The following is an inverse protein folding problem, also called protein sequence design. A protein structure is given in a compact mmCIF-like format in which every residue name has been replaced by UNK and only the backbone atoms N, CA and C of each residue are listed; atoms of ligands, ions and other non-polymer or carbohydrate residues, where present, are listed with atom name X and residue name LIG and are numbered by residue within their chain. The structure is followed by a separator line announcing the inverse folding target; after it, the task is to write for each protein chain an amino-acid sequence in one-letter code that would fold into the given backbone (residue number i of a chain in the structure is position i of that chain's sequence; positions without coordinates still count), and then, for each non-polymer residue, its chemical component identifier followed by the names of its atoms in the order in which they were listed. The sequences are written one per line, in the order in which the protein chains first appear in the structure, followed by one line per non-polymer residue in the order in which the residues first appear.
data_IF_259108495148
#
_entry.id   IF_259108495148
#
_cell.length_a   1.000
_cell.length_b   1.000
_cell.length_c   1.000
_cell.angle_alpha   90.00
_cell.angle_beta   90.00
_cell.angle_gamma   90.00
#
_symmetry.space_group_name_H-M   'P 1'
#
loop_
_entity.id
_entity.type
_entity.pdbx_description
1 polymer ?
#
# COMPACT_ATOMS: atom_id res chain seq x y z
N UNK A 1 -7.68 3.70 21.65
CA UNK A 1 -7.80 2.68 20.19
C UNK A 1 -9.38 3.54 19.48
N UNK A 2 -9.25 3.84 18.01
CA UNK A 2 -10.49 4.54 17.82
C UNK A 2 -10.70 3.68 16.36
N UNK A 3 -12.47 2.67 16.64
CA UNK A 3 -12.64 1.71 16.05
C UNK A 3 -13.45 2.65 14.60
N UNK A 4 -13.38 1.65 13.49
CA UNK A 4 -13.80 2.70 12.62
C UNK A 4 -14.11 1.42 11.60
N UNK A 5 -15.06 2.10 10.60
CA UNK A 5 -15.51 0.93 9.48
C UNK A 5 -15.34 1.29 8.33
N UNK A 6 -14.26 1.00 7.26
CA UNK A 6 -13.93 1.47 6.13
C UNK A 6 -14.11 0.34 4.72
N UNK A 7 -14.02 1.23 3.94
CA UNK A 7 -13.94 -0.01 2.15
C UNK A 7 -12.70 -0.46 2.07
N UNK A 8 -12.29 -1.49 2.05
CA UNK A 8 -11.10 -2.10 1.73
C UNK A 8 -10.61 -1.32 0.47
N UNK A 9 -11.12 -1.59 -0.45
CA UNK A 9 -11.08 -0.76 -2.06
C UNK A 9 -10.54 0.71 -2.02
N UNK A 10 -10.57 1.32 -1.04
CA UNK A 10 -10.05 3.22 -0.33
C UNK A 10 -8.94 3.05 0.30
N UNK A 11 -8.28 1.87 1.00
CA UNK A 11 -6.75 1.93 1.94
C UNK A 11 -6.21 1.10 0.66
N UNK A 12 -4.97 2.47 0.88
CA UNK A 12 -4.05 2.09 0.03
C UNK A 12 -2.77 0.64 1.39
N UNK A 13 -1.78 0.37 0.31
CA UNK A 13 -0.22 -0.39 0.98
C UNK A 13 0.24 0.46 1.63
N UNK A 14 1.25 -0.05 2.09
CA UNK A 14 2.39 0.45 2.75
C UNK A 14 3.49 -0.11 2.43
N UNK A 15 3.42 -1.33 1.90
CA UNK A 15 4.52 -2.35 1.37
C UNK A 15 4.96 -2.38 0.10
N UNK A 16 5.93 -2.65 -0.37
CA UNK A 16 5.59 -3.30 -1.89
C UNK A 16 5.33 -4.94 -1.94
N UNK A 17 6.00 -5.69 -1.35
CA UNK A 17 5.47 -7.27 -1.58
C UNK A 17 4.93 -7.62 -0.01
N UNK A 18 4.06 -8.80 0.23
CA UNK A 18 3.60 -9.40 1.08
C UNK A 18 4.03 -10.90 0.85
N UNK A 19 4.36 -11.61 1.89
CA UNK A 19 4.30 -13.34 2.12
C UNK A 19 2.57 -13.85 1.85
N UNK A 20 2.88 -14.77 0.71
CA UNK A 20 1.44 -15.82 0.85
C UNK A 20 0.62 -16.12 2.28
N UNK A 21 1.55 -16.23 3.74
CA UNK A 21 0.65 -16.65 4.49
C UNK A 21 0.72 -15.80 5.62
N UNK A 22 -0.22 -15.85 6.68
CA UNK A 22 -0.24 -15.15 7.85
C UNK A 22 0.90 -15.05 9.05
N UNK A 23 0.67 -14.62 10.05
CA UNK A 23 2.15 -14.88 10.61
C UNK A 23 1.65 -16.62 12.01
N UNK A 24 0.66 -17.18 11.66
CA UNK A 24 0.08 -18.36 12.20
C UNK A 24 0.05 -19.60 10.78
N UNK A 25 1.05 -19.13 9.77
CA UNK A 25 1.11 -19.83 8.55
C UNK A 25 -0.31 -20.27 7.98
N UNK A 26 -1.26 -19.77 8.01
CA UNK A 26 -2.36 -19.82 7.34
C UNK A 26 -2.34 -19.21 6.04
N UNK A 27 -2.65 -19.78 4.80
CA UNK A 27 -2.25 -19.20 3.50
C UNK A 27 -3.43 -17.91 3.46
N UNK A 28 -3.17 -17.25 3.08
CA UNK A 28 -3.88 -15.68 2.64
C UNK A 28 -5.06 -16.29 1.19
N UNK A 29 -4.53 -16.90 0.56
CA UNK A 29 -5.41 -17.88 -0.59
C UNK A 29 -7.27 -18.31 -0.07
N UNK A 30 -6.25 -19.63 1.40
CA UNK A 30 -7.51 -20.20 1.91
C UNK A 30 -8.51 -18.72 2.69
N UNK A 31 -7.98 -18.08 3.45
CA UNK A 31 -8.69 -16.83 3.85
C UNK A 31 -9.39 -16.53 2.93
N UNK A 32 -8.75 -16.34 1.76
CA UNK A 32 -9.90 -15.18 0.52
C UNK A 32 -11.08 -16.28 0.36
N UNK A 33 -10.57 -17.88 -0.01
CA UNK A 33 -11.96 -18.26 -0.41
C UNK A 33 -12.62 -18.46 0.87
N UNK A 34 -12.80 -18.93 2.31
CA UNK A 34 -13.83 -19.12 3.21
C UNK A 34 -14.33 -17.36 3.02
N UNK A 35 -13.81 -16.21 2.78
CA UNK A 35 -14.53 -14.99 2.96
C UNK A 35 -15.74 -15.05 1.93
N UNK A 36 -15.01 -15.59 0.43
CA UNK A 36 -15.87 -15.75 -0.53
C UNK A 36 -16.88 -16.33 -0.29
N UNK A 37 -16.50 -17.15 0.33
CA UNK A 37 -17.50 -18.28 0.88
C UNK A 37 -18.73 -18.34 1.48
N UNK A 38 -18.23 -17.13 2.21
CA UNK A 38 -19.28 -16.74 3.32
C UNK A 38 -18.85 -17.27 4.95
N UNK A 39 -18.20 -18.01 4.92
CA UNK A 39 -17.25 -19.12 6.00
C UNK A 39 -17.20 -18.30 7.32
N UNK A 40 -16.30 -17.51 6.98
CA UNK A 40 -15.93 -16.37 7.56
C UNK A 40 -16.58 -15.33 7.05
N UNK A 41 -16.56 -14.15 8.01
CA UNK A 41 -16.76 -13.10 7.90
C UNK A 41 -15.51 -11.88 9.05
N UNK A 42 -15.65 -10.51 7.72
CA UNK A 42 -14.51 -9.62 8.36
C UNK A 42 -14.17 -9.37 10.30
N UNK A 43 -15.44 -10.05 10.74
CA UNK A 43 -15.29 -9.28 11.57
C UNK A 43 -14.59 -10.69 13.21
N UNK A 44 -14.44 -12.33 12.23
CA UNK A 44 -13.66 -12.72 12.40
C UNK A 44 -11.84 -12.76 12.79
N UNK A 45 -11.64 -12.29 11.16
CA UNK A 45 -10.37 -12.05 11.58
C UNK A 45 -10.04 -10.28 12.06
N UNK A 46 -8.68 -10.45 12.49
CA UNK A 46 -8.29 -9.15 13.44
C UNK A 46 -8.55 -7.72 12.53
N UNK A 47 -8.90 -6.90 13.18
CA UNK A 47 -9.04 -5.80 12.44
C UNK A 47 -7.79 -5.10 12.43
N UNK A 48 -7.74 -4.47 10.74
CA UNK A 48 -6.62 -3.68 9.88
C UNK A 48 -6.66 -2.59 10.89
N UNK A 49 -4.99 -2.32 10.89
CA UNK A 49 -4.54 -0.75 11.56
C UNK A 49 -3.88 0.45 10.32
N UNK A 50 -5.16 1.05 10.67
CA UNK A 50 -5.16 2.42 9.43
C UNK A 50 -4.74 3.62 9.94
N UNK A 51 -3.43 3.64 9.40
CA UNK A 51 -3.10 5.36 9.48
C UNK A 51 -3.58 6.54 8.21
N UNK A 52 -3.60 7.67 8.70
CA UNK A 52 -3.46 8.60 7.61
C UNK A 52 -2.53 9.48 7.31
N UNK A 53 -1.87 9.44 6.09
CA UNK A 53 -0.78 9.84 5.93
C UNK A 53 -0.74 10.60 4.66
N UNK A 54 -0.49 12.10 4.92
CA UNK A 54 -0.61 13.27 3.43
C UNK A 54 -2.19 12.93 2.76
N UNK A 55 -3.29 12.97 3.83
CA UNK A 55 -4.31 12.65 3.31
C UNK A 55 -5.24 11.47 2.81
N UNK A 56 -4.15 10.19 2.47
CA UNK A 56 -4.92 9.15 2.33
C UNK A 56 -4.93 8.06 3.33
N UNK A 57 -5.46 6.79 3.55
CA UNK A 57 -5.58 6.22 4.45
C UNK A 57 -4.76 4.65 3.92
N UNK A 58 -3.55 4.64 4.77
CA UNK A 58 -2.78 3.24 4.16
C UNK A 58 -2.99 2.57 5.71
N UNK A 59 -3.16 1.20 5.22
CA UNK A 59 -2.86 0.06 6.30
C UNK A 59 -1.47 -0.12 6.73
N UNK A 60 -1.18 -1.00 7.92
CA UNK A 60 -0.03 -1.45 8.49
C UNK A 60 -0.16 -2.81 8.54
N UNK A 61 -1.42 -3.34 8.02
CA UNK A 61 -1.43 -4.84 8.02
C UNK A 61 -1.94 -5.37 6.30
N UNK A 62 -0.96 -5.23 5.92
CA UNK A 62 -0.90 -5.24 4.01
C UNK A 62 -1.78 -6.50 3.73
N UNK A 63 -1.44 -8.00 4.30
CA UNK A 63 -1.87 -9.00 4.41
C UNK A 63 -3.70 -9.43 4.10
N UNK A 64 -3.53 -8.76 5.01
CA UNK A 64 -5.24 -8.59 5.88
C UNK A 64 -5.90 -7.93 4.31
N UNK A 65 -5.57 -6.80 4.65
CA UNK A 65 -6.02 -5.64 3.36
C UNK A 65 -6.14 -6.62 1.92
N UNK A 66 -5.08 -6.97 1.64
CA UNK A 66 -4.77 -7.70 0.37
C UNK A 66 -6.36 -8.89 0.66
N UNK A 67 -6.42 -9.85 1.19
CA UNK A 67 -7.38 -10.93 1.22
C UNK A 67 -8.77 -10.09 1.56
N UNK A 68 -9.09 -9.04 2.17
CA UNK A 68 -10.14 -8.41 2.17
C UNK A 68 -10.60 -7.69 0.64
N UNK A 69 -9.83 -7.25 0.06
CA UNK A 69 -10.01 -6.64 -1.36
C UNK A 69 -10.11 -8.05 -2.76
N UNK A 70 -9.32 -8.86 -2.23
CA UNK A 70 -9.34 -9.68 -3.08
C UNK A 70 -11.06 -10.82 -3.01
N UNK A 71 -11.29 -10.81 -1.70
CA UNK A 71 -12.42 -11.34 -1.89
C UNK A 71 -13.44 -10.27 -2.11
N UNK A 72 -13.41 -9.39 -2.17
CA UNK A 72 -14.64 -7.89 -2.88
C UNK A 72 -14.82 -8.22 -4.17
N UNK A 73 -13.04 -8.20 -4.81
CA UNK A 73 -13.11 -8.99 -6.65
C UNK A 73 -13.77 -9.51 -6.61
N UNK A 74 -14.07 -11.16 -5.80
CA UNK A 74 -14.21 -12.52 -6.49
C UNK A 74 -15.68 -12.42 -5.78
N UNK A 75 -16.34 -11.58 -5.34
CA UNK A 75 -17.58 -11.11 -4.93
C UNK A 75 -18.31 -11.74 -3.80
N UNK A 76 -17.22 -11.72 -3.22
CA UNK A 76 -17.72 -11.40 -1.63
C UNK A 76 -19.41 -10.65 -1.08
N UNK A 77 -19.89 -10.94 0.20
CA UNK A 77 -21.02 -10.20 0.55
C UNK A 77 -20.93 -9.23 0.94
N UNK A 78 -19.77 -9.02 1.59
CA UNK A 78 -19.42 -7.44 2.42
C UNK A 78 -19.07 -6.48 1.60
N UNK A 79 -18.90 -5.64 2.02
CA UNK A 79 -18.78 -3.95 1.53
C UNK A 79 -17.43 -3.01 2.44
N UNK A 80 -17.65 -3.08 3.79
CA UNK A 80 -16.90 -2.55 4.98
C UNK A 80 -16.45 -3.56 5.79
N UNK A 81 -15.02 -3.44 6.06
CA UNK A 81 -14.12 -4.03 7.36
C UNK A 81 -13.87 -3.40 8.57
N UNK A 82 -14.42 -3.93 9.78
CA UNK A 82 -13.34 -3.00 11.23
C UNK A 82 -12.51 -2.73 11.01
N UNK A 83 -12.01 -1.65 11.20
CA UNK A 83 -11.01 -0.96 11.27
C UNK A 83 -10.56 -0.68 12.38
N UNK A 84 -9.09 -0.48 12.72
CA UNK A 84 -8.88 0.48 13.93
C UNK A 84 -7.87 1.50 13.32
N UNK A 85 -8.17 2.69 13.65
CA UNK A 85 -7.04 3.94 13.67
C UNK A 85 -5.71 3.99 14.66
N UNK A 86 -4.57 3.74 13.86
CA UNK A 86 -3.51 4.21 14.64
C UNK A 86 -2.75 5.38 14.55
N UNK A 87 -1.85 5.31 15.00
CA UNK A 87 -1.19 6.82 15.14
C UNK A 87 0.93 6.29 15.17
N UNK A 88 0.64 5.03 14.88
CA UNK A 88 2.12 4.41 14.28
C UNK A 88 2.82 5.12 13.39
N UNK A 89 2.95 6.24 13.12
CA UNK A 89 3.85 6.59 12.10
C UNK A 89 4.84 6.35 11.83
N UNK A 90 5.97 5.49 13.19
CA UNK A 90 7.00 5.45 12.62
C UNK A 90 7.63 3.80 11.61
N UNK A 91 6.61 3.19 11.92
CA UNK A 91 5.90 1.74 11.78
C UNK A 91 5.22 2.28 10.41
N UNK A 92 4.53 2.90 10.15
CA UNK A 92 4.22 3.37 8.24
C UNK A 92 5.36 3.78 7.74
N UNK A 93 6.22 4.67 7.96
CA UNK A 93 7.22 5.73 7.35
C UNK A 93 8.16 4.53 7.09
N UNK A 94 8.86 3.33 7.86
CA UNK A 94 9.65 2.29 7.84
C UNK A 94 9.24 1.31 7.06
N UNK A 95 7.79 0.94 6.79
CA UNK A 95 7.21 0.25 5.61
C UNK A 95 7.24 0.58 4.18
N UNK A 96 7.01 1.86 4.00
CA UNK A 96 7.12 3.01 3.02
C UNK A 96 8.22 3.00 1.93
N UNK A 97 9.37 2.66 3.10
CA UNK A 97 10.54 2.91 2.55
C UNK A 97 10.78 2.20 1.45
N UNK A 98 9.90 1.00 1.08
CA UNK A 98 9.48 0.21 -0.82
C UNK A 98 8.14 0.50 -0.73
N UNK A 99 8.30 1.48 -1.52
CA UNK A 99 6.83 1.31 -2.19
C UNK A 99 5.99 0.54 -2.89
N UNK A 100 4.47 0.23 -2.88
CA UNK A 100 4.26 -0.72 -3.71
C UNK A 100 3.23 -0.53 -4.92
N UNK A 101 3.81 0.18 -5.59
CA UNK A 101 3.46 1.05 -6.54
C UNK A 101 3.52 2.49 -6.53
N UNK A 102 3.51 3.46 -7.79
CA UNK A 102 3.66 4.71 -7.68
C UNK A 102 2.89 5.38 -6.89
N UNK A 103 1.19 5.11 -6.56
CA UNK A 103 0.28 5.28 -5.77
C UNK A 103 -0.56 4.46 -4.62
N UNK A 104 0.64 3.52 -4.35
CA UNK A 104 0.28 2.34 -3.22
C UNK A 104 -0.82 1.21 -3.19
N UNK A 105 -1.32 1.21 -4.60
CA UNK A 105 -3.04 1.03 -4.85
C UNK A 105 -2.32 -0.83 -5.01
N UNK A 106 -1.51 -1.35 -5.65
CA UNK A 106 -1.46 -2.55 -5.85
C UNK A 106 -0.26 -2.99 -4.56
N UNK A 107 -0.44 -3.97 -4.87
CA UNK A 107 0.41 -5.29 -4.11
C UNK A 107 1.11 -6.31 -4.76
N UNK A 108 2.43 -6.67 -4.50
CA UNK A 108 3.03 -7.86 -5.13
C UNK A 108 2.74 -9.03 -3.85
N UNK A 109 2.40 -10.29 -4.33
CA UNK A 109 1.94 -12.07 -3.53
C UNK A 109 3.31 -12.17 -3.71
N UNK A 110 4.41 -12.37 -2.83
CA UNK A 110 5.18 -13.61 -3.12
C UNK A 110 5.26 -15.18 -3.28
N UNK A 111 6.23 -15.29 -4.10
CA UNK A 111 5.70 -17.08 -4.86
C UNK A 111 5.98 -17.66 -2.96
N UNK A 112 5.05 -19.18 -2.56
CA UNK A 112 5.51 -19.45 -1.36
C UNK A 112 6.17 -20.59 -1.57
N UNK A 113 7.48 -20.20 -0.42
CA UNK A 113 8.42 -21.04 -0.34
C UNK A 113 8.21 -21.45 0.79
N UNK A 114 7.56 -22.31 1.19
CA UNK A 114 7.01 -23.20 2.02
C UNK A 114 8.63 -24.51 2.01
N UNK A 115 9.78 -24.33 2.80
CA UNK A 115 10.25 -25.23 3.38
C UNK A 115 9.75 -25.92 5.08
N UNK A 116 9.20 -27.41 4.29
CA UNK A 116 8.49 -28.21 5.48
C UNK A 116 9.71 -28.26 6.35
N UNK A 117 9.51 -28.22 7.62
CA UNK A 117 10.51 -28.97 8.62
C UNK A 117 10.84 -30.05 8.66
N UNK A 118 10.70 -31.09 7.88
CA UNK A 118 11.35 -32.24 7.93
C UNK A 118 12.61 -32.38 6.77
N UNK A 119 12.75 -31.13 6.37
CA UNK A 119 14.07 -30.71 5.46
C UNK A 119 15.37 -29.94 5.88
N UNK A 120 15.31 -29.36 7.32
CA UNK A 120 16.16 -29.01 7.92
C UNK A 120 17.01 -30.46 8.37
N UNK A 121 18.22 -30.84 7.33
CA UNK A 121 18.89 -31.98 7.93
C UNK A 121 19.79 -31.03 9.27
N UNK A 122 18.85 -31.92 10.30
CA UNK A 122 19.69 -31.54 11.96
C UNK A 122 21.11 -31.74 11.77
N UNK A 123 22.20 -32.46 10.64
CA UNK A 123 23.23 -33.41 10.59
C UNK A 123 24.49 -32.07 11.00
N UNK A 124 24.12 -31.08 11.06
CA UNK A 124 25.27 -29.97 11.06
C UNK A 124 25.63 -29.89 12.92
N UNK A 125 26.00 -30.90 13.34
CA UNK A 125 27.15 -31.50 14.53
C UNK A 125 28.47 -30.88 13.92
N UNK A 126 28.83 -29.55 13.28
CA UNK A 126 30.12 -28.94 12.97
C UNK A 126 29.92 -27.84 14.04
N UNK A 127 31.28 -28.04 14.73
CA UNK A 127 31.72 -27.30 15.98
C UNK A 127 32.24 -26.16 15.34
N UNK A 128 31.70 -25.14 14.84
CA UNK A 128 32.67 -24.10 14.03
C UNK A 128 32.15 -23.09 15.55
N UNK A 129 33.47 -22.88 16.31
CA UNK A 129 33.55 -21.61 16.87
C UNK A 129 32.96 -20.34 16.47
N UNK A 130 32.51 -19.52 17.26
CA UNK A 130 32.21 -18.08 16.75
C UNK A 130 33.70 -17.33 17.06
N UNK A 131 34.50 -16.74 16.35
CA UNK A 131 35.46 -16.06 16.66
C UNK A 131 34.74 -15.06 16.48
N UNK A 132 34.51 -14.15 17.39
CA UNK A 132 34.47 -12.72 17.36
C UNK A 132 34.96 -12.02 17.01
N UNK A 133 34.39 -11.29 15.72
CA UNK A 133 35.39 -10.50 14.48
C UNK A 133 35.24 -8.93 15.92
N UNK A 134 35.90 -8.54 16.35
CA UNK A 134 36.20 -7.20 17.16
C UNK A 134 36.02 -6.00 16.04
N UNK A 135 35.05 -4.96 15.34
CA UNK A 135 34.94 -4.45 14.16
C UNK A 135 35.19 -3.37 14.85
N UNK A 136 36.73 -3.12 15.08
CA UNK A 136 37.26 -1.48 15.31
C UNK A 136 37.45 -0.86 13.67
N UNK A 137 37.27 0.53 14.24
CA UNK A 137 36.70 1.28 13.14
C UNK A 137 37.58 1.40 11.82
N UNK A 138 37.33 2.10 10.66
CA UNK A 138 37.72 2.31 9.80
C UNK A 138 37.29 3.31 9.03
N UNK A 139 37.71 4.52 8.73
CA UNK A 139 36.84 5.84 8.89
C UNK A 139 37.65 6.17 6.79
N UNK A 140 36.79 5.98 5.87
CA UNK A 140 37.45 5.61 4.84
C UNK A 140 36.40 6.41 4.08
N UNK A 141 36.67 7.75 4.06
CA UNK A 141 37.17 8.54 2.80
C UNK A 141 36.04 8.24 1.46
N UNK A 142 35.05 9.19 1.06
CA UNK A 142 33.89 8.97 0.15
C UNK A 142 34.59 10.02 -1.26
N UNK A 143 35.46 9.38 -1.85
CA UNK A 143 36.10 9.43 -3.25
C UNK A 143 34.99 10.23 -4.05
N UNK A 144 35.02 11.24 -4.63
CA UNK A 144 34.47 11.88 -5.38
C UNK A 144 33.92 11.09 -6.74
N UNK A 145 32.83 11.50 -6.65
CA UNK A 145 32.39 10.97 -8.61
C UNK A 145 32.70 11.52 -9.92
N UNK A 146 33.09 11.00 -10.51
CA UNK A 146 33.67 11.94 -12.16
C UNK A 146 32.51 11.80 -12.83
N UNK A 147 32.66 13.22 -13.41
CA UNK A 147 31.84 13.96 -14.63
C UNK A 147 32.20 12.56 -16.26
N UNK A 148 31.16 12.45 -16.39
CA UNK A 148 31.14 11.99 -17.50
C UNK A 148 30.46 12.66 -18.67
N UNK A 149 31.60 12.96 -19.61
CA UNK A 149 31.45 13.87 -20.62
C UNK A 149 30.39 13.02 -21.97
N UNK A 150 29.72 13.96 -22.33
CA UNK A 150 29.10 13.61 -23.52
C UNK A 150 29.89 13.39 -25.03
N UNK A 151 29.96 12.28 -25.13
CA UNK A 151 30.21 12.06 -26.99
C UNK A 151 29.21 11.57 -27.48
N UNK A 152 28.58 12.71 -28.59
CA UNK A 152 27.89 12.68 -29.42
C UNK A 152 28.66 12.07 -30.62
N UNK A 153 27.87 10.99 -31.40
CA UNK A 153 28.43 10.80 -32.81
C UNK A 153 27.51 10.22 -33.43
N UNK A 154 27.04 11.04 -34.26
CA UNK A 154 26.53 10.65 -35.50
C UNK A 154 25.97 9.21 -36.02
N UNK A 155 24.95 9.37 -37.34
CA UNK A 155 25.09 9.03 -38.53
C UNK A 155 24.04 7.73 -38.99
N UNK A 156 23.12 7.99 -39.56
CA UNK A 156 22.75 7.33 -40.47
C UNK A 156 22.32 5.58 -40.68
N UNK A 157 21.04 5.44 -40.72
CA UNK A 157 19.98 4.62 -41.91
C UNK A 157 18.75 4.85 -42.09
N UNK A 158 19.12 5.10 -43.47
CA UNK A 158 17.68 5.51 -44.29
C UNK A 158 16.55 4.71 -44.30
N UNK A 159 15.67 4.75 -43.30
CA UNK A 159 14.31 4.20 -43.76
C UNK A 159 13.34 4.98 -44.68
N UNK A 160 13.25 4.24 -46.34
CA UNK A 160 12.47 4.86 -46.96
C UNK A 160 11.35 3.47 -47.20
N UNK A 161 10.28 3.78 -46.62
CA UNK A 161 9.14 3.00 -47.49
C UNK A 161 7.96 3.63 -46.94
N UNK A 162 7.32 3.55 -48.18
CA UNK A 162 5.50 3.94 -48.27
C UNK A 162 4.37 3.19 -46.84
N UNK A 163 4.39 4.10 -46.82
CA UNK A 163 2.35 3.66 -46.25
C UNK A 163 1.38 4.95 -45.86
N UNK A 164 0.68 5.16 -46.33
CA UNK A 164 -0.88 5.49 -46.59
C UNK A 164 -1.40 6.23 -45.19
N UNK A 165 -1.62 7.73 -45.69
CA UNK A 165 -2.74 8.59 -45.27
C UNK A 165 -3.69 7.64 -44.66
N UNK A 166 -4.20 8.70 -43.57
CA UNK A 166 -4.72 8.45 -42.43
C UNK A 166 -4.80 9.97 -41.50
N UNK A 167 -5.44 11.22 -42.32
CA UNK A 167 -5.68 12.49 -41.51
C UNK A 167 -6.59 12.05 -40.26
N UNK A 168 -6.20 11.89 -38.93
CA UNK A 168 -6.97 12.19 -37.55
C UNK A 168 -6.58 13.83 -37.24
N UNK A 169 -7.38 14.30 -37.48
CA UNK A 169 -7.81 15.86 -36.81
C UNK A 169 -7.54 15.80 -35.42
N UNK A 170 -5.87 16.12 -34.95
CA UNK A 170 -6.33 16.30 -33.47
C UNK A 170 -6.02 17.90 -32.88
N UNK A 171 -7.40 17.86 -32.41
CA UNK A 171 -8.02 19.50 -31.76
C UNK A 171 -7.45 19.42 -30.65
N UNK A 172 -5.93 20.50 -30.95
CA UNK A 172 -4.82 21.19 -29.54
C UNK A 172 -5.41 22.30 -28.71
N UNK A 173 -6.09 21.72 -28.40
CA UNK A 173 -7.25 22.83 -27.31
C UNK A 173 -5.87 23.00 -26.21
N UNK A 174 -4.61 23.62 -26.31
CA UNK A 174 -3.83 23.98 -25.23
C UNK A 174 -4.32 24.94 -24.28
N UNK A 175 -4.97 24.42 -22.97
CA UNK A 175 -4.79 25.09 -22.00
C UNK A 175 -3.94 25.79 -21.15
N UNK A 176 -3.71 26.63 -21.76
CA UNK A 176 -2.49 27.92 -20.16
C UNK A 176 -3.20 27.56 -19.51
N UNK A 177 -2.08 27.46 -18.69
CA UNK A 177 -2.17 27.92 -17.17
C UNK A 177 -1.54 29.46 -16.91
N UNK A 178 -2.65 30.42 -16.73
CA UNK A 178 -2.20 31.40 -16.35
C UNK A 178 -1.79 31.38 -14.87
N UNK A 179 -0.75 31.41 -14.13
CA UNK A 179 -0.12 31.54 -12.65
C UNK A 179 -0.29 33.14 -12.66
N UNK A 180 -1.49 33.57 -11.93
CA UNK A 180 -1.60 35.17 -11.23
C UNK A 180 -0.96 34.54 -10.16
N UNK A 181 0.30 35.00 -9.80
CA UNK A 181 0.89 35.17 -8.26
C UNK A 181 -0.04 36.84 -8.02
N UNK A 182 -0.55 36.60 -6.96
CA UNK A 182 -0.49 37.43 -5.51
C UNK A 182 -1.42 37.13 -4.67
N UNK A 183 -1.41 37.37 -3.36
CA UNK A 183 -1.62 37.14 -2.06
C UNK A 183 -1.51 35.70 -1.20
N UNK A 184 -0.60 35.82 -0.68
CA UNK A 184 -0.71 36.47 0.63
C UNK A 184 -1.55 36.80 1.84
N UNK A 185 -2.03 35.56 1.95
CA UNK A 185 -3.20 35.37 3.29
C UNK A 185 -2.61 34.84 4.67
N UNK A 186 -2.23 35.86 5.36
CA UNK A 186 -2.38 35.14 6.65
C UNK A 186 -3.15 34.09 7.20
N UNK A 187 -2.55 32.85 7.47
CA UNK A 187 -3.31 31.77 8.44
C UNK A 187 -3.96 32.53 9.80
N UNK A 188 -4.92 33.39 10.21
CA UNK A 188 -5.71 33.47 11.08
C UNK A 188 -5.86 32.05 12.29
N UNK A 189 -5.52 32.36 13.12
CA UNK A 189 -5.61 30.87 14.48
C UNK A 189 -7.30 30.95 14.86
N UNK A 190 -8.30 30.48 13.89
CA UNK A 190 -9.86 30.72 14.38
C UNK A 190 -9.95 29.71 15.00
N UNK A 191 -10.21 28.65 16.44
CA UNK A 191 -11.50 28.41 16.78
C UNK A 191 -12.44 27.85 16.32
N UNK A 192 -11.70 26.56 16.55
CA UNK A 192 -12.62 25.01 15.92
C UNK A 192 -13.40 24.84 17.09
N UNK A 193 -15.11 25.18 17.47
CA UNK A 193 -16.11 25.13 18.05
C UNK A 193 -16.85 24.39 17.59
N UNK A 194 -17.31 23.33 18.18
CA UNK A 194 -18.35 22.40 18.70
C UNK A 194 -19.47 22.16 17.39
N UNK A 195 -20.24 21.47 17.18
CA UNK A 195 -21.10 20.83 16.97
C UNK A 195 -21.82 19.90 15.65
N UNK A 196 -22.02 18.60 16.28
CA UNK A 196 -23.00 17.71 15.32
C UNK A 196 -23.84 16.93 16.64
N UNK A 197 -24.74 17.51 17.12
CA UNK A 197 -25.86 16.57 18.25
C UNK A 197 -26.57 16.40 16.88
N UNK A 198 -27.34 15.50 16.22
CA UNK A 198 -28.23 15.10 15.91
C UNK A 198 -29.10 13.79 16.33
N UNK A 199 -29.31 13.81 17.81
CA UNK A 199 -30.53 12.92 17.72
C UNK A 199 -31.52 13.09 16.62
N UNK A 200 -32.19 12.30 16.17
CA UNK A 200 -33.41 12.01 15.21
C UNK A 200 -34.01 10.38 16.06
N UNK A 201 -34.48 10.25 17.43
CA UNK A 201 -35.73 9.57 17.02
C UNK A 201 -36.77 10.21 16.88
N UNK A 202 -37.46 9.71 15.74
CA UNK A 202 -38.39 9.28 15.66
C UNK A 202 -39.04 8.65 14.27
N UNK A 203 -39.62 7.26 14.90
CA UNK A 203 -40.48 6.91 15.08
C UNK A 203 -41.93 5.89 13.48
N UNK A 204 -41.64 5.05 13.49
CA UNK A 204 -42.76 4.50 12.74
C UNK A 204 -43.06 3.16 12.55
N UNK A 205 -43.69 2.37 13.43
CA UNK A 205 -44.08 1.14 12.83
C UNK A 205 -43.39 0.03 13.82
N UNK A 206 -44.63 -0.02 14.90
CA UNK A 206 -44.68 -1.44 15.47
C UNK A 206 -46.19 -1.39 15.96
N UNK A 207 -46.38 -2.15 15.40
CA UNK A 207 -48.17 -3.18 15.62
C UNK A 207 -48.47 -3.76 17.32
N UNK A 208 -49.48 -4.44 17.40
CA UNK A 208 -49.72 -5.05 18.73
C UNK A 208 -49.81 -4.97 20.10
N UNK A 209 -50.70 -4.75 20.90
CA UNK A 209 -51.85 -5.78 20.55
C UNK A 209 -52.72 -5.30 20.96
#
# INVERSE_FOLDING_TARGET
MEFIKVDPRKVLYSQYSIRPRFRDDELIEDTIDQLVSGEISPKNIEHIRVCTFKGKMHSLDNRRLYAFREAIKRGCSFRTVPAIRSYEFDELKRKMTSPPSPDYSVIKVRRDIYIPEDLYDDDDDDDDEYEEYDDEEDDDEYDEYDEYEEEDEDDDDEYDDESDEDEDEYDEEYYGYDYDDEDDDEYDDDEYDEYYDYDVLNSFGRLYI
#
